data_IF_837215677301
#
_entry.id   IF_837215677301
#
_cell.length_a   1.000
_cell.length_b   1.000
_cell.length_c   1.000
_cell.angle_alpha   90.00
_cell.angle_beta   90.00
_cell.angle_gamma   90.00
#
_symmetry.space_group_name_H-M   'P 1'
#
loop_
_entity.id
_entity.type
_entity.pdbx_description
1 polymer ?
#
# COMPACT_ATOMS: atom_id res chain seq x y z
N UNK A 1 22.32 19.18 10.64
CA UNK A 1 22.23 17.82 11.13
C UNK A 1 23.62 17.21 10.76
N UNK A 2 24.21 16.35 11.56
CA UNK A 2 25.28 15.90 11.66
C UNK A 2 25.76 14.74 10.32
N UNK A 3 24.39 14.99 9.06
CA UNK A 3 25.34 14.42 7.56
C UNK A 3 24.89 15.41 6.54
N UNK A 4 25.23 15.32 5.64
CA UNK A 4 25.15 15.67 4.53
C UNK A 4 23.52 16.02 3.94
N UNK A 5 22.95 17.12 3.70
CA UNK A 5 21.97 17.01 3.10
C UNK A 5 22.13 18.31 1.78
N UNK A 6 21.13 17.87 1.18
CA UNK A 6 20.39 19.08 0.21
C UNK A 6 19.89 20.13 0.85
N UNK A 7 20.99 21.66 -0.18
CA UNK A 7 20.37 22.81 0.80
C UNK A 7 19.11 23.19 0.11
N UNK A 8 18.02 23.88 0.83
CA UNK A 8 16.83 24.26 0.43
C UNK A 8 16.81 25.46 -0.29
N UNK A 9 17.94 26.50 -0.02
CA UNK A 9 18.62 27.84 -0.86
C UNK A 9 18.55 27.76 -2.18
N UNK A 10 19.03 26.91 -2.03
CA UNK A 10 19.65 26.06 -3.77
C UNK A 10 18.34 25.55 -4.41
N UNK A 11 17.76 24.75 -3.74
CA UNK A 11 16.30 24.43 -4.45
C UNK A 11 15.56 25.54 -4.93
N UNK A 12 15.58 26.28 -4.64
CA UNK A 12 14.23 27.61 -4.77
C UNK A 12 15.33 28.14 -5.67
N UNK A 13 16.52 28.20 -5.77
CA UNK A 13 16.76 29.24 -6.91
C UNK A 13 16.45 28.01 -8.43
N UNK A 14 16.82 27.24 -8.35
CA UNK A 14 16.68 25.58 -9.56
C UNK A 14 15.49 25.44 -9.86
N UNK A 15 14.21 25.60 -9.01
CA UNK A 15 13.28 25.33 -9.24
C UNK A 15 12.13 26.57 -9.23
N UNK A 16 11.74 26.94 -10.42
CA UNK A 16 11.32 28.01 -10.49
C UNK A 16 9.25 28.15 -10.22
N UNK A 17 9.10 26.98 -9.64
CA UNK A 17 7.62 26.49 -9.42
C UNK A 17 7.49 26.46 -7.50
N UNK A 18 8.45 26.13 -7.21
CA UNK A 18 8.73 26.05 -6.01
C UNK A 18 8.89 27.72 -5.11
N UNK A 19 8.06 27.58 -4.59
CA UNK A 19 7.91 28.59 -3.65
C UNK A 19 7.45 28.77 -2.42
N UNK A 20 8.56 29.54 -1.60
CA UNK A 20 8.88 29.56 -0.13
C UNK A 20 7.49 29.74 0.86
N UNK A 21 6.46 30.12 0.20
CA UNK A 21 4.96 30.54 0.48
C UNK A 21 4.54 29.26 0.82
N UNK A 22 4.33 28.57 -0.35
CA UNK A 22 4.08 27.39 -0.23
C UNK A 22 4.60 25.97 1.03
N UNK A 23 5.99 26.29 0.55
CA UNK A 23 6.72 25.33 1.87
C UNK A 23 6.14 25.50 3.23
N UNK A 24 6.39 27.73 3.57
CA UNK A 24 6.12 27.79 4.97
C UNK A 24 4.75 27.40 5.43
N UNK A 25 3.78 27.58 4.47
CA UNK A 25 2.39 27.18 4.62
C UNK A 25 1.96 25.52 4.96
N UNK A 26 2.66 24.75 3.53
CA UNK A 26 2.86 22.91 4.53
C UNK A 26 3.37 23.11 6.03
N UNK A 27 4.56 23.89 6.70
CA UNK A 27 5.18 23.58 8.21
C UNK A 27 4.13 24.16 8.72
N UNK A 28 3.57 25.19 8.34
CA UNK A 28 2.50 25.69 9.43
C UNK A 28 1.26 24.43 9.17
N UNK A 29 0.88 24.14 8.67
CA UNK A 29 -0.17 22.84 8.67
C UNK A 29 0.08 21.51 9.42
N UNK A 30 1.18 21.00 9.26
CA UNK A 30 2.24 20.41 10.23
C UNK A 30 2.30 20.18 11.18
N UNK A 31 2.35 21.73 11.96
CA UNK A 31 2.39 22.66 13.53
C UNK A 31 0.82 21.77 14.01
N UNK A 32 -0.31 21.65 12.66
CA UNK A 32 -1.27 21.47 13.56
C UNK A 32 -1.92 19.96 13.19
N UNK A 33 -0.77 18.94 12.82
CA UNK A 33 -0.79 17.69 13.02
C UNK A 33 -0.05 17.13 13.94
N UNK A 34 -0.87 16.63 15.47
CA UNK A 34 0.15 16.62 16.29
C UNK A 34 0.32 14.43 16.09
N UNK A 35 0.00 14.08 15.29
CA UNK A 35 0.34 12.37 15.01
C UNK A 35 1.31 12.24 14.13
N UNK A 36 1.62 13.83 13.22
CA UNK A 36 3.13 13.65 12.24
C UNK A 36 3.77 14.45 13.05
N UNK A 37 5.70 13.33 12.96
CA UNK A 37 6.58 14.06 13.25
C UNK A 37 7.06 15.61 13.05
N UNK A 38 7.56 16.45 12.95
CA UNK A 38 8.09 17.79 12.81
C UNK A 38 8.62 17.54 11.48
N UNK A 39 8.50 18.35 10.40
CA UNK A 39 9.19 17.81 9.10
C UNK A 39 10.32 18.77 8.56
N UNK A 40 11.20 19.03 8.16
CA UNK A 40 12.33 19.95 7.85
C UNK A 40 11.80 20.55 6.02
N UNK A 41 11.95 21.51 6.22
CA UNK A 41 12.19 22.27 4.93
C UNK A 41 12.10 21.40 3.27
N UNK A 42 13.59 20.87 3.49
CA UNK A 42 13.94 19.98 2.67
C UNK A 42 13.00 18.92 2.30
N UNK A 43 12.18 18.10 3.79
CA UNK A 43 11.33 17.09 3.30
C UNK A 43 10.16 17.54 2.62
N UNK A 44 9.55 19.20 2.81
CA UNK A 44 8.76 19.23 2.70
C UNK A 44 8.39 19.74 0.99
N UNK A 45 9.93 20.20 0.51
CA UNK A 45 9.92 20.56 -0.97
C UNK A 45 9.97 19.23 -1.57
N UNK A 46 10.80 17.57 -1.15
CA UNK A 46 10.86 16.34 -1.41
C UNK A 46 9.26 16.37 -1.72
N UNK A 47 8.19 16.08 -1.05
CA UNK A 47 7.16 15.91 -1.23
C UNK A 47 6.51 17.11 -1.83
N UNK A 48 6.23 18.01 -1.49
CA UNK A 48 5.52 19.19 -3.10
C UNK A 48 6.07 19.08 -4.29
N UNK A 49 7.38 18.56 -4.01
CA UNK A 49 7.61 18.43 -5.34
C UNK A 49 7.11 17.25 -6.34
N UNK A 50 7.17 15.61 -5.55
CA UNK A 50 6.48 14.77 -5.71
C UNK A 50 5.24 14.97 -6.04
N UNK A 51 4.56 15.98 -5.96
CA UNK A 51 2.75 16.09 -5.83
C UNK A 51 2.71 16.90 -7.19
N UNK A 52 3.46 17.57 -7.28
CA UNK A 52 3.31 18.46 -8.40
C UNK A 52 3.12 20.03 -7.80
N UNK A 53 3.44 20.22 -6.43
CA UNK A 53 3.31 21.18 -5.62
C UNK A 53 1.39 21.36 -5.79
N UNK A 54 0.99 20.23 -5.97
CA UNK A 54 -0.58 20.22 -5.14
C UNK A 54 -0.62 19.86 -3.26
N UNK A 55 -0.97 20.54 -2.89
CA UNK A 55 -0.99 21.18 -1.21
C UNK A 55 -1.58 19.30 -1.14
N UNK A 56 -2.73 19.13 -0.85
CA UNK A 56 -3.94 18.43 -0.91
C UNK A 56 -2.85 16.74 -1.12
N UNK A 57 -2.83 16.86 -2.18
CA UNK A 57 -1.79 15.83 -2.44
C UNK A 57 -0.65 15.25 -1.75
N UNK A 58 -0.02 16.36 -1.49
CA UNK A 58 1.22 16.48 -0.14
C UNK A 58 0.49 16.25 0.86
N UNK A 59 -0.72 16.27 1.34
CA UNK A 59 -0.48 15.91 2.97
C UNK A 59 -0.81 14.69 2.68
N UNK A 60 -1.61 14.16 1.95
CA UNK A 60 -1.88 12.62 1.83
C UNK A 60 -0.52 11.78 1.56
N UNK A 61 0.05 11.93 0.91
CA UNK A 61 1.79 11.79 0.73
C UNK A 61 2.72 11.11 1.62
N UNK A 62 2.52 12.96 2.68
CA UNK A 62 3.39 12.71 4.09
C UNK A 62 2.36 11.82 4.72
N UNK A 63 0.94 11.51 4.95
CA UNK A 63 0.66 10.88 6.23
C UNK A 63 0.68 9.61 5.44
N UNK A 64 0.65 9.17 4.54
CA UNK A 64 0.93 7.77 3.75
C UNK A 64 2.45 7.76 4.02
N UNK A 65 3.18 8.04 3.94
CA UNK A 65 4.73 7.78 4.16
C UNK A 65 4.72 7.95 5.48
N UNK A 66 4.62 8.59 6.87
CA UNK A 66 4.96 8.46 8.19
C UNK A 66 4.25 7.24 8.59
N UNK A 67 3.08 6.68 8.02
CA UNK A 67 2.44 5.63 8.51
C UNK A 67 2.62 4.84 7.94
N UNK A 68 2.88 3.93 7.14
CA UNK A 68 3.54 2.85 6.47
C UNK A 68 5.07 2.83 6.99
N UNK A 69 5.74 3.97 7.30
CA UNK A 69 7.16 3.59 7.95
C UNK A 69 7.04 3.26 9.48
N UNK A 70 5.97 3.39 10.00
CA UNK A 70 5.85 3.42 11.63
C UNK A 70 4.96 2.36 11.67
N UNK A 71 4.19 1.60 10.78
CA UNK A 71 3.25 0.50 10.58
C UNK A 71 4.22 -0.73 10.16
N UNK A 72 5.20 -0.59 9.49
CA UNK A 72 5.66 -1.56 8.67
C UNK A 72 7.17 -1.50 9.35
N UNK A 73 8.09 -1.35 10.72
CA UNK A 73 9.22 -1.26 10.59
C UNK A 73 10.07 -2.72 9.97
N UNK A 74 9.93 -3.42 9.65
CA UNK A 74 10.42 -4.87 9.23
C UNK A 74 11.00 -4.69 7.54
N UNK A 75 10.23 -3.31 6.89
CA UNK A 75 10.32 -2.99 5.83
C UNK A 75 11.50 -2.00 5.77
N UNK A 76 10.79 -0.89 6.77
CA UNK A 76 10.81 0.89 6.58
C UNK A 76 11.74 0.89 7.83
N UNK A 77 11.98 0.62 8.92
CA UNK A 77 12.95 0.87 9.77
C UNK A 77 14.30 0.38 9.30
N UNK A 78 15.76 1.17 9.66
CA UNK A 78 17.11 0.89 9.72
C UNK A 78 17.61 -0.59 9.65
N UNK A 79 18.32 -1.30 8.87
CA UNK A 79 19.12 -2.36 8.77
C UNK A 79 20.52 -1.96 9.77
N UNK A 80 20.32 -3.05 10.24
CA UNK A 80 22.14 -2.64 10.49
C UNK A 80 23.02 -2.82 9.99
N UNK A 81 24.62 -2.61 10.35
CA UNK A 81 25.35 -2.33 9.30
C UNK A 81 25.78 -4.01 8.81
N UNK A 82 25.75 -5.14 9.33
CA UNK A 82 25.60 -6.28 9.61
C UNK A 82 24.84 -6.79 8.33
N UNK A 83 23.30 -6.48 8.05
CA UNK A 83 22.42 -6.88 7.18
C UNK A 83 22.90 -5.85 5.53
N UNK A 84 22.90 -5.02 6.43
CA UNK A 84 23.52 -3.83 4.80
C UNK A 84 24.52 -4.49 4.23
N UNK A 85 25.21 -4.90 4.77
CA UNK A 85 26.81 -5.62 3.94
C UNK A 85 26.20 -6.89 3.27
N UNK A 86 25.28 -7.68 4.26
CA UNK A 86 25.16 -9.06 3.63
C UNK A 86 24.24 -8.96 2.51
N UNK A 87 23.49 -8.21 2.59
CA UNK A 87 22.25 -7.90 1.83
C UNK A 87 22.98 -7.35 0.23
N UNK A 88 24.15 -6.32 0.26
CA UNK A 88 24.66 -5.51 -0.87
C UNK A 88 25.76 -6.90 -0.90
N UNK A 89 25.97 -8.30 -0.59
CA UNK A 89 26.85 -9.13 -1.28
C UNK A 89 26.22 -9.75 -1.59
N UNK A 90 25.00 -10.19 -1.91
CA UNK A 90 24.35 -10.89 -2.78
C UNK A 90 23.37 -9.88 -4.23
N UNK A 91 23.58 -8.51 -3.91
CA UNK A 91 23.15 -7.67 -4.79
C UNK A 91 23.56 -6.16 -5.06
N UNK A 92 23.69 -5.99 -6.17
CA UNK A 92 23.80 -4.53 -6.52
C UNK A 92 22.44 -3.70 -6.07
N UNK A 93 22.52 -2.38 -5.14
CA UNK A 93 21.16 -1.81 -5.32
C UNK A 93 22.06 -0.32 -5.61
N UNK A 94 21.96 0.39 -6.24
CA UNK A 94 22.74 1.69 -6.33
C UNK A 94 21.56 2.78 -7.63
N UNK A 95 21.57 4.06 -6.99
CA UNK A 95 21.14 5.47 -7.48
C UNK A 95 22.23 5.42 -8.65
N UNK A 96 22.30 5.75 -9.81
CA UNK A 96 23.65 6.04 -10.88
C UNK A 96 23.92 7.54 -10.84
N UNK A 97 24.67 7.80 -10.76
CA UNK A 97 25.09 9.09 -10.20
C UNK A 97 24.67 10.73 -11.37
N UNK A 98 24.30 10.32 -12.50
CA UNK A 98 24.07 10.88 -13.37
C UNK A 98 22.60 11.41 -13.65
N UNK A 99 21.29 11.92 -13.45
CA UNK A 99 19.94 12.55 -14.07
C UNK A 99 20.08 12.14 -15.57
N UNK A 100 18.94 11.66 -16.12
CA UNK A 100 18.64 11.81 -17.33
C UNK A 100 18.65 13.65 -18.00
N UNK A 101 18.25 13.59 -19.45
CA UNK A 101 17.63 14.82 -19.96
C UNK A 101 16.22 15.04 -18.72
N UNK A 102 15.30 14.96 -18.78
CA UNK A 102 14.45 15.42 -17.76
C UNK A 102 14.43 15.48 -16.59
N UNK A 103 15.42 15.29 -16.09
CA UNK A 103 16.00 15.22 -14.39
C UNK A 103 15.43 14.10 -13.78
N UNK A 104 15.14 12.85 -14.10
CA UNK A 104 14.97 11.95 -13.43
C UNK A 104 16.42 11.04 -13.28
N UNK A 105 15.90 9.85 -11.88
CA UNK A 105 17.21 9.43 -11.54
C UNK A 105 17.23 8.37 -11.98
N UNK A 106 18.14 7.26 -11.74
CA UNK A 106 18.30 5.86 -12.57
C UNK A 106 18.98 5.15 -10.97
N UNK A 107 17.63 4.08 -10.88
CA UNK A 107 17.61 3.08 -9.48
C UNK A 107 18.06 1.72 -10.31
N UNK A 108 19.39 1.35 -10.22
CA UNK A 108 19.66 -0.08 -11.16
C UNK A 108 20.11 -0.90 -10.03
N UNK A 109 19.66 -2.46 -10.40
CA UNK A 109 19.55 -3.95 -9.47
C UNK A 109 20.36 -4.68 -10.32
N UNK A 110 21.16 -5.61 -9.60
CA UNK A 110 21.80 -6.90 -10.52
C UNK A 110 21.99 -7.55 -9.41
N UNK A 111 21.92 -9.01 -9.83
CA UNK A 111 22.53 -10.11 -8.59
C UNK A 111 23.94 -10.34 -9.08
N UNK A 112 24.71 -10.56 -7.57
CA UNK A 112 26.12 -10.34 -7.51
C UNK A 112 26.53 -12.36 -7.43
N UNK A 113 25.39 -12.56 -5.77
CA UNK A 113 25.02 -14.31 -6.44
C UNK A 113 24.10 -14.90 -6.65
N UNK A 114 23.67 -15.73 -7.47
CA UNK A 114 22.32 -16.31 -8.35
C UNK A 114 22.25 -17.69 -7.26
N UNK A 115 22.86 -17.53 -6.17
CA UNK A 115 22.09 -18.69 -5.07
C UNK A 115 20.24 -18.14 -4.55
N UNK A 116 19.43 -18.63 -4.73
CA UNK A 116 18.19 -18.28 -4.44
C UNK A 116 18.47 -18.40 -2.70
N UNK A 117 18.82 -19.23 -1.95
CA UNK A 117 19.96 -18.96 -1.06
C UNK A 117 19.81 -18.29 -0.12
N UNK A 118 20.64 -16.90 -0.60
CA UNK A 118 21.34 -16.24 0.18
C UNK A 118 20.62 -14.93 -0.42
N UNK A 119 19.40 -15.08 -0.84
CA UNK A 119 18.35 -13.83 -1.46
C UNK A 119 17.36 -13.99 -0.23
N UNK A 120 17.45 -13.03 0.33
CA UNK A 120 16.53 -12.18 1.65
C UNK A 120 15.89 -11.23 0.84
N UNK A 121 14.87 -11.24 0.22
CA UNK A 121 14.49 -10.64 -0.12
C UNK A 121 13.39 -8.88 0.74
N UNK A 122 12.86 -9.17 1.72
CA UNK A 122 13.24 -8.75 2.74
C UNK A 122 13.56 -7.39 2.78
N UNK A 123 15.03 -7.94 2.90
CA UNK A 123 16.58 -7.54 3.47
C UNK A 123 16.21 -6.40 2.18
N UNK A 124 16.31 -7.08 1.43
CA UNK A 124 16.55 -6.46 -0.37
C UNK A 124 15.82 -4.92 -0.39
N UNK A 125 14.26 -5.11 0.26
CA UNK A 125 13.25 -3.90 -0.14
C UNK A 125 14.08 -2.92 1.07
N UNK A 126 14.48 -3.35 1.85
CA UNK A 126 14.38 -2.51 2.73
C UNK A 126 15.82 -1.87 2.75
N UNK A 127 16.85 -2.05 2.13
CA UNK A 127 18.42 -1.53 1.93
C UNK A 127 17.79 -1.19 0.47
N UNK A 128 16.57 -1.29 -0.50
CA UNK A 128 16.51 -0.26 -1.50
C UNK A 128 15.75 1.10 -1.07
N UNK A 129 14.78 0.83 -0.14
CA UNK A 129 14.13 2.57 0.71
C UNK A 129 15.09 3.03 1.55
N UNK A 130 15.91 2.43 1.95
CA UNK A 130 17.13 3.31 2.95
C UNK A 130 18.40 3.78 1.91
N UNK A 131 18.59 3.36 0.69
CA UNK A 131 19.49 3.81 -0.65
C UNK A 131 18.81 5.20 -0.98
N UNK A 132 17.18 4.88 -1.62
CA UNK A 132 16.46 6.11 -1.80
C UNK A 132 15.73 7.00 -0.87
N UNK A 133 15.62 6.72 0.44
CA UNK A 133 15.74 7.75 1.12
C UNK A 133 17.06 8.91 1.73
N UNK A 134 18.10 8.20 1.59
CA UNK A 134 19.27 9.09 1.62
C UNK A 134 19.51 9.67 0.15
N UNK A 135 19.42 8.95 -0.93
CA UNK A 135 19.45 9.76 -2.01
C UNK A 135 19.11 11.23 -2.22
N UNK A 136 17.73 11.20 -1.92
CA UNK A 136 16.77 12.44 -1.80
C UNK A 136 16.99 13.34 -1.14
N UNK A 137 17.20 12.90 0.36
CA UNK A 137 18.07 14.40 1.21
C UNK A 137 19.65 14.62 0.98
N UNK A 138 20.27 13.63 0.66
CA UNK A 138 21.53 14.04 -0.12
C UNK A 138 21.52 15.27 -1.50
N UNK A 139 20.51 14.99 -2.33
CA UNK A 139 20.51 15.57 -3.91
C UNK A 139 19.43 16.66 -4.07
N UNK A 140 18.60 16.25 -3.05
CA UNK A 140 17.14 16.84 -3.35
C UNK A 140 16.41 15.92 -4.15
N UNK A 141 15.62 17.18 -4.93
CA UNK A 141 13.90 16.36 -5.52
C UNK A 141 14.45 15.76 -6.76
N UNK A 142 14.00 15.20 -7.33
CA UNK A 142 14.37 14.57 -9.16
C UNK A 142 12.85 14.51 -9.89
N UNK A 143 13.05 14.78 -10.92
CA UNK A 143 11.52 14.45 -11.88
C UNK A 143 11.07 13.49 -11.92
N UNK A 144 11.27 12.30 -11.57
CA UNK A 144 11.02 10.71 -11.30
C UNK A 144 11.84 10.08 -10.97
N UNK A 145 11.88 8.66 -10.27
CA UNK A 145 12.56 7.56 -10.39
C UNK A 145 12.72 6.49 -11.78
N UNK A 146 12.96 6.19 -12.23
CA UNK A 146 13.19 5.20 -13.28
C UNK A 146 14.14 3.59 -12.48
N UNK A 147 13.38 2.77 -12.46
CA UNK A 147 13.88 1.66 -12.21
C UNK A 147 14.11 0.83 -12.92
N UNK A 148 16.00 0.28 -12.91
CA UNK A 148 16.18 -0.81 -13.94
C UNK A 148 16.71 -1.99 -13.00
N UNK A 149 15.94 -3.07 -13.29
CA UNK A 149 16.30 -4.36 -13.09
C UNK A 149 17.03 -5.53 -14.09
N UNK A 150 18.34 -5.89 -13.79
CA UNK A 150 18.55 -6.69 -14.40
C UNK A 150 18.63 -8.17 -13.80
N UNK A 151 18.04 -9.07 -14.66
CA UNK A 151 17.37 -10.31 -14.11
C UNK A 151 17.56 -11.40 -14.63
N UNK A 152 19.56 -11.08 -15.27
CA UNK A 152 20.41 -11.71 -15.49
C UNK A 152 20.53 -12.72 -14.10
N UNK A 153 20.47 -14.06 -14.53
CA UNK A 153 20.75 -14.74 -13.60
C UNK A 153 19.76 -15.50 -12.27
N UNK A 154 18.19 -14.65 -12.19
CA UNK A 154 16.92 -15.08 -11.43
C UNK A 154 16.27 -16.32 -12.10
N UNK A 155 16.17 -16.74 -11.12
CA UNK A 155 15.54 -18.17 -10.87
C UNK A 155 14.24 -18.53 -10.74
N UNK A 156 13.24 -19.74 -10.36
CA UNK A 156 12.31 -19.72 -10.26
C UNK A 156 12.30 -19.77 -8.22
N UNK A 157 13.63 -20.30 -8.02
CA UNK A 157 13.84 -20.33 -6.62
C UNK A 157 13.69 -18.82 -6.10
N UNK A 158 14.30 -17.64 -6.55
CA UNK A 158 14.34 -16.40 -6.39
C UNK A 158 13.07 -15.65 -6.12
N UNK A 159 12.37 -16.52 -6.93
CA UNK A 159 10.43 -15.95 -6.89
C UNK A 159 9.81 -16.52 -5.73
N UNK A 160 10.27 -17.75 -5.55
CA UNK A 160 9.64 -18.18 -4.36
C UNK A 160 10.23 -17.93 -2.88
N UNK A 161 11.08 -17.14 -2.89
CA UNK A 161 11.64 -16.70 -1.75
C UNK A 161 10.99 -14.81 -1.61
N UNK A 162 10.57 -14.48 -2.39
CA UNK A 162 10.16 -12.70 -2.37
C UNK A 162 8.67 -12.94 -1.15
N UNK A 163 8.97 -12.14 0.13
CA UNK A 163 8.26 -12.11 0.79
C UNK A 163 7.40 -10.88 0.22
N UNK A 164 5.59 -11.83 0.20
CA UNK A 164 4.70 -11.16 -0.27
C UNK A 164 4.37 -9.64 0.61
N UNK A 165 4.43 -10.23 1.63
CA UNK A 165 3.48 -8.97 2.50
C UNK A 165 4.50 -7.47 2.75
N UNK A 166 5.84 -7.69 2.37
CA UNK A 166 7.13 -6.98 2.26
C UNK A 166 6.84 -6.25 0.47
N UNK A 167 7.07 -6.95 -0.32
CA UNK A 167 6.75 -6.65 -1.52
C UNK A 167 5.79 -6.11 -2.22
N UNK A 168 3.97 -6.72 -1.31
CA UNK A 168 3.14 -5.25 -1.47
C UNK A 168 3.54 -4.06 -0.83
N UNK A 169 3.80 -3.87 0.37
CA UNK A 169 4.40 -2.35 0.94
C UNK A 169 5.28 -1.93 0.50
N UNK A 170 6.23 -2.68 -0.30
CA UNK A 170 6.81 -1.63 -0.88
C UNK A 170 6.18 -1.09 -2.30
N UNK A 171 5.33 -1.91 -2.85
CA UNK A 171 5.05 -1.12 -4.31
C UNK A 171 3.59 -0.13 -3.30
N UNK A 172 3.12 -0.57 -2.52
CA UNK A 172 1.98 0.60 -2.07
C UNK A 172 3.03 1.96 -1.87
N UNK A 173 3.91 1.86 -0.99
CA UNK A 173 4.85 2.81 -0.63
C UNK A 173 5.34 3.68 -1.94
N UNK A 174 5.68 2.97 -3.31
CA UNK A 174 6.34 3.82 -4.17
C UNK A 174 5.56 4.41 -5.11
N UNK A 175 4.14 4.45 -4.64
CA UNK A 175 3.06 4.83 -5.52
C UNK A 175 1.99 5.68 -4.64
N UNK A 176 2.30 5.80 -3.65
CA UNK A 176 1.37 6.47 -2.80
C UNK A 176 2.00 7.17 -1.48
N UNK A 177 3.28 6.84 -1.44
CA UNK A 177 4.09 7.25 0.18
C UNK A 177 5.32 8.13 -0.50
N UNK A 178 6.22 7.47 -1.58
CA UNK A 178 7.61 7.26 -1.56
C UNK A 178 7.29 9.15 -2.19
N UNK A 179 8.19 10.20 -1.59
CA UNK A 179 8.48 11.23 -2.01
C UNK A 179 9.63 11.88 -3.29
N UNK A 180 8.40 10.77 -4.52
CA UNK A 180 9.19 10.65 -5.74
C UNK A 180 8.26 9.87 -6.59
N UNK A 181 8.46 10.02 -7.95
CA UNK A 181 7.29 9.58 -9.07
C UNK A 181 7.78 8.25 -9.79
N UNK A 182 7.35 7.44 -9.98
CA UNK A 182 7.93 6.31 -10.98
C UNK A 182 8.00 6.85 -12.78
N UNK A 183 8.66 6.96 -13.17
CA UNK A 183 8.80 7.45 -14.89
C UNK A 183 9.09 6.18 -15.23
N UNK A 184 9.25 4.90 -15.05
CA UNK A 184 10.35 3.93 -16.07
C UNK A 184 10.41 2.86 -14.94
N UNK A 185 9.94 1.64 -15.53
CA UNK A 185 10.54 0.16 -14.57
C UNK A 185 10.95 -0.23 -15.72
N UNK A 186 12.36 -0.57 -16.05
CA UNK A 186 12.78 -1.62 -17.31
C UNK A 186 13.43 -2.89 -16.45
N UNK A 187 12.89 -4.34 -17.15
CA UNK A 187 13.38 -5.24 -16.70
C UNK A 187 14.89 -5.45 -18.23
N UNK A 188 16.06 -5.54 -17.47
CA UNK A 188 16.82 -6.14 -19.23
C UNK A 188 17.46 -7.35 -18.57
N UNK A 189 18.25 -8.05 -19.69
CA UNK A 189 18.48 -9.42 -19.56
C UNK A 189 17.17 -10.28 -19.11
N UNK A 190 15.94 -10.63 -19.72
CA UNK A 190 14.55 -10.79 -19.35
C UNK A 190 15.07 -12.26 -19.92
N UNK A 191 14.52 -12.92 -18.76
CA UNK A 191 14.19 -14.42 -18.55
C UNK A 191 12.71 -14.51 -18.53
N UNK A 192 12.48 -16.06 -18.57
CA UNK A 192 11.26 -16.58 -18.62
C UNK A 192 10.21 -16.24 -17.11
N UNK A 193 11.24 -16.18 -16.11
CA UNK A 193 10.73 -15.56 -14.46
C UNK A 193 10.50 -14.79 -14.55
N UNK A 194 10.74 -13.01 -15.01
CA UNK A 194 10.93 -11.88 -15.26
C UNK A 194 9.21 -11.85 -15.30
N UNK A 195 8.77 -12.33 -16.12
CA UNK A 195 7.27 -12.53 -16.64
C UNK A 195 6.37 -12.36 -15.53
N UNK A 196 6.93 -13.81 -14.59
CA UNK A 196 5.91 -14.32 -12.99
C UNK A 196 6.01 -13.34 -12.25
N UNK A 197 7.40 -12.92 -12.17
CA UNK A 197 7.01 -11.63 -10.88
C UNK A 197 6.79 -10.44 -11.25
N UNK A 198 5.95 -9.82 -12.39
CA UNK A 198 5.13 -9.06 -13.12
C UNK A 198 3.57 -9.45 -13.27
N UNK A 199 3.52 -11.10 -13.00
CA UNK A 199 2.05 -11.32 -12.88
C UNK A 199 1.82 -11.05 -11.16
N UNK A 200 2.76 -11.59 -10.57
CA UNK A 200 2.66 -11.63 -9.22
C UNK A 200 2.58 -9.91 -8.34
N UNK A 201 2.92 -9.10 -9.34
CA UNK A 201 3.43 -8.02 -8.13
C UNK A 201 1.78 -7.32 -9.17
N UNK A 202 1.33 -7.19 -10.02
CA UNK A 202 -0.32 -6.99 -10.66
C UNK A 202 -1.37 -6.33 -10.09
N UNK A 203 -1.59 -7.76 -9.50
CA UNK A 203 -3.09 -7.72 -8.49
C UNK A 203 -2.56 -5.91 -7.43
N UNK A 204 -1.36 -5.48 -7.02
CA UNK A 204 -1.00 -4.69 -6.31
C UNK A 204 -0.60 -3.35 -7.21
N UNK A 205 -0.07 -3.19 -8.35
CA UNK A 205 0.10 -1.97 -8.97
C UNK A 205 -1.14 -0.60 -9.82
N UNK A 206 -1.30 0.21 -9.42
CA UNK A 206 -2.51 0.93 -10.52
C UNK A 206 -1.52 1.04 -11.58
N UNK A 207 -2.69 0.92 -12.62
CA UNK A 207 -2.74 0.68 -13.90
C UNK A 207 -1.96 1.83 -15.00
N UNK A 208 -1.27 2.74 -14.44
CA UNK A 208 -0.38 3.65 -14.74
C UNK A 208 1.45 3.04 -14.70
N UNK A 209 1.07 2.48 -13.46
CA UNK A 209 2.56 2.05 -13.40
C UNK A 209 2.87 0.50 -14.23
N UNK A 210 1.73 0.11 -14.16
CA UNK A 210 2.07 -1.85 -15.04
C UNK A 210 2.04 -0.87 -16.29
N UNK A 211 1.65 0.06 -16.87
CA UNK A 211 1.75 0.36 -18.31
C UNK A 211 3.47 0.76 -19.08
N UNK A 212 4.19 1.81 -17.36
CA UNK A 212 5.52 1.66 -17.35
C UNK A 212 6.62 0.72 -17.28
N UNK A 213 5.93 -0.47 -17.53
CA UNK A 213 7.00 -2.24 -17.39
C UNK A 213 6.91 -2.25 -18.86
N UNK A 214 8.66 -1.99 -18.63
CA UNK A 214 9.18 -2.71 -19.84
C UNK A 214 10.31 -3.79 -19.74
N UNK A 215 10.12 -4.22 -20.79
CA UNK A 215 11.36 -5.82 -21.02
C UNK A 215 12.13 -5.73 -21.93
N UNK A 216 13.11 -5.94 -21.69
CA UNK A 216 14.27 -5.66 -23.01
C UNK A 216 15.16 -6.99 -22.75
N UNK A 217 14.76 -7.60 -23.60
CA UNK A 217 15.64 -9.49 -24.67
C UNK A 217 16.54 -8.69 -25.49
N UNK A 218 17.58 -9.60 -25.38
CA UNK A 218 18.47 -9.64 -26.41
C UNK A 218 19.42 -8.25 -26.33
N UNK A 219 19.66 -7.93 -27.65
CA UNK A 219 20.13 -6.07 -27.69
C UNK A 219 20.12 -5.36 -26.79
N UNK A 220 20.73 -4.35 -26.29
CA UNK A 220 20.25 -3.11 -25.54
C UNK A 220 19.90 -1.83 -26.33
N UNK A 221 20.00 -2.00 -28.04
CA UNK A 221 19.78 -0.84 -28.39
C UNK A 221 17.94 -0.45 -28.03
N UNK A 222 17.05 -1.28 -27.88
CA UNK A 222 15.93 -1.30 -27.67
C UNK A 222 15.74 -0.24 -26.37
N UNK A 223 16.32 -0.83 -25.31
CA UNK A 223 16.95 -0.50 -23.83
C UNK A 223 17.17 1.10 -23.99
N UNK A 224 18.30 1.34 -24.84
CA UNK A 224 18.71 2.45 -24.62
C UNK A 224 17.66 4.11 -25.43
N UNK A 225 16.83 3.37 -26.04
CA UNK A 225 15.71 4.27 -26.32
C UNK A 225 14.74 5.35 -25.23
N UNK A 226 15.27 4.55 -23.97
CA UNK A 226 14.29 4.62 -23.07
C UNK A 226 15.47 5.14 -21.65
N UNK A 227 16.89 4.42 -21.60
CA UNK A 227 17.60 5.26 -20.95
C UNK A 227 18.75 4.95 -21.64
N UNK A 228 19.28 6.04 -22.35
CA UNK A 228 20.61 6.68 -22.76
C UNK A 228 21.87 6.20 -22.38
N UNK A 229 22.98 5.27 -23.01
CA UNK A 229 23.71 4.80 -22.79
C UNK A 229 24.83 5.83 -21.70
N UNK A 230 24.82 7.32 -21.85
CA UNK A 230 25.26 8.11 -21.25
C UNK A 230 24.96 8.17 -19.68
N UNK A 231 23.84 7.67 -19.07
CA UNK A 231 23.38 7.56 -18.01
C UNK A 231 23.46 5.94 -17.84
N UNK A 232 24.52 5.23 -18.07
CA UNK A 232 24.48 3.87 -17.84
C UNK A 232 25.90 3.40 -17.57
N UNK A 233 26.16 2.49 -16.58
CA UNK A 233 27.37 1.69 -16.13
C UNK A 233 27.54 1.41 -17.60
N UNK A 234 29.56 1.01 -17.80
CA UNK A 234 29.93 0.14 -18.77
C UNK A 234 29.99 -1.07 -18.96
N UNK A 235 29.20 -1.68 -17.81
CA UNK A 235 28.65 -3.63 -17.38
C UNK A 235 27.58 -3.33 -18.68
N UNK A 236 26.88 -2.12 -19.40
CA UNK A 236 25.66 -2.36 -20.35
C UNK A 236 26.18 -1.27 -21.14
N UNK A 237 27.41 -0.57 -21.11
CA UNK A 237 27.59 -0.47 -22.04
C UNK A 237 28.01 1.22 -22.65
N UNK A 238 27.36 1.71 -21.31
CA UNK A 238 27.56 3.11 -20.86
C UNK A 238 28.97 3.67 -20.65
N UNK A 239 28.62 4.98 -20.46
CA UNK A 239 29.91 6.01 -19.93
C UNK A 239 30.53 5.61 -18.48
N UNK A 240 29.34 5.50 -17.47
CA UNK A 240 29.11 6.10 -15.94
C UNK A 240 30.61 4.66 -15.55
N UNK A 241 30.75 4.64 -14.41
CA UNK A 241 32.09 3.21 -13.59
C UNK A 241 31.07 2.29 -14.18
N UNK A 242 32.04 1.60 -13.57
CA UNK A 242 31.37 0.09 -13.58
C UNK A 242 30.13 -0.05 -12.33
N UNK A 243 29.29 -1.21 -12.45
CA UNK A 243 28.28 -1.09 -11.50
C UNK A 243 29.19 -1.84 -10.37
N UNK A 244 30.48 -2.59 -10.31
CA UNK A 244 30.93 -2.97 -8.70
C UNK A 244 31.58 -1.49 -8.31
N UNK A 245 32.30 -0.43 -8.96
CA UNK A 245 32.57 0.57 -8.58
C UNK A 245 31.93 1.56 -8.00
N UNK A 246 30.38 1.51 -8.42
CA UNK A 246 29.45 2.43 -8.28
C UNK A 246 28.64 1.97 -7.09
N UNK A 247 28.91 0.48 -6.94
CA UNK A 247 28.21 -0.45 -6.04
C UNK A 247 29.21 -0.55 -4.34
N UNK A 248 30.36 -0.52 -4.46
CA UNK A 248 31.12 -0.02 -3.88
C UNK A 248 30.88 1.17 -3.19
N UNK A 249 30.67 2.46 -3.65
CA UNK A 249 30.64 3.46 -3.70
C UNK A 249 29.20 3.84 -2.67
N UNK A 250 28.35 2.80 -3.02
CA UNK A 250 26.82 2.99 -2.50
C UNK A 250 27.16 2.34 -1.01
N UNK A 251 27.72 1.41 -0.89
CA UNK A 251 27.86 0.42 0.59
C UNK A 251 28.43 2.09 1.37
N UNK A 252 30.02 2.12 1.10
CA UNK A 252 30.53 3.12 1.77
C UNK A 252 29.45 4.30 1.99
N UNK A 253 28.54 4.97 1.13
CA UNK A 253 27.62 6.06 1.52
C UNK A 253 26.78 5.96 2.38
N UNK A 254 26.44 4.63 2.46
CA UNK A 254 25.52 4.12 3.48
C UNK A 254 25.96 3.75 5.01
N UNK A 255 26.98 3.38 4.97
CA UNK A 255 27.97 3.07 6.83
C UNK A 255 28.26 4.37 7.02
N UNK A 256 29.11 5.43 6.09
CA UNK A 256 29.17 6.60 6.24
C UNK A 256 27.92 7.70 6.88
N UNK A 257 26.91 7.69 6.47
CA UNK A 257 25.68 7.84 6.60
C UNK A 257 24.55 7.28 7.81
N UNK A 258 24.89 6.31 8.43
CA UNK A 258 24.45 5.45 9.89
C UNK A 258 23.51 6.30 10.59
N UNK A 259 23.99 7.60 10.69
CA UNK A 259 23.09 8.67 12.04
C UNK A 259 22.31 9.50 11.20
N UNK A 260 22.03 8.97 9.66
CA UNK A 260 20.74 9.92 9.19
C UNK A 260 19.60 8.93 9.23
N UNK A 261 20.04 7.49 9.19
CA UNK A 261 18.94 6.35 8.97
C UNK A 261 18.38 6.29 10.83
N UNK A 262 19.33 6.91 11.38
CA UNK A 262 19.21 6.50 12.95
C UNK A 262 17.92 8.13 13.46
N UNK A 263 18.28 9.44 12.66
CA UNK A 263 17.59 10.57 12.34
C UNK A 263 15.96 10.18 12.27
N UNK A 264 16.17 9.75 10.87
CA UNK A 264 15.35 9.17 9.71
C UNK A 264 14.26 8.35 10.20
N UNK A 265 14.33 6.99 11.18
CA UNK A 265 13.69 6.33 11.88
C UNK A 265 13.18 6.85 13.37
N UNK A 266 13.79 7.61 13.48
CA UNK A 266 12.58 8.16 15.42
C UNK A 266 11.67 9.71 14.98
N UNK A 267 11.35 9.74 13.36
CA UNK A 267 10.26 10.21 12.78
C UNK A 267 9.17 9.47 12.54
N UNK A 268 8.55 9.28 14.04
CA UNK A 268 7.32 8.15 13.76
C UNK A 268 5.92 8.69 13.72
N UNK A 269 4.82 8.08 13.40
CA UNK A 269 3.46 8.65 13.80
C UNK A 269 3.15 7.93 15.10
N UNK A 270 2.28 8.99 15.91
CA UNK A 270 2.14 8.73 16.98
C UNK A 270 0.14 8.87 16.92
N UNK A 271 -0.25 7.33 16.54
CA UNK A 271 -1.37 7.17 16.17
C UNK A 271 -2.54 7.67 17.18
N UNK A 272 -2.07 7.64 18.54
CA UNK A 272 -3.11 7.91 19.60
C UNK A 272 -3.22 9.67 19.39
N UNK A 273 -2.81 9.98 18.75
CA UNK A 273 -2.64 11.67 18.69
C UNK A 273 -3.59 11.86 17.50
N UNK A 274 -3.22 11.00 16.31
CA UNK A 274 -4.36 10.99 15.07
C UNK A 274 -5.61 11.38 15.30
N UNK A 275 -6.33 13.13 14.91
CA UNK A 275 -7.64 12.81 14.84
C UNK A 275 -8.26 12.08 14.07
N UNK A 276 -8.80 11.78 14.32
CA UNK A 276 -10.34 10.70 13.75
C UNK A 276 -10.93 11.37 12.77
N UNK A 277 -10.12 11.47 11.15
CA UNK A 277 -10.93 12.12 10.44
C UNK A 277 -11.07 10.56 9.37
N UNK A 278 -12.24 9.91 9.99
CA UNK A 278 -12.23 8.80 9.30
C UNK A 278 -12.30 8.87 8.10
N UNK A 279 -11.97 8.02 7.50
CA UNK A 279 -11.12 8.04 5.46
C UNK A 279 -12.26 8.44 4.63
N UNK A 280 -11.66 9.63 3.80
CA UNK A 280 -12.62 10.44 3.68
C UNK A 280 -13.72 10.05 2.27
N UNK A 281 -14.64 9.18 2.39
CA UNK A 281 -15.23 8.68 1.47
C UNK A 281 -15.84 10.12 1.19
N UNK A 282 -15.83 10.75 0.64
CA UNK A 282 -16.64 12.47 0.13
C UNK A 282 -17.52 12.04 0.00
N UNK A 283 -18.55 12.81 1.19
CA UNK A 283 -19.37 13.02 1.16
C UNK A 283 -20.92 13.41 -0.09
N UNK A 284 -19.87 14.70 -0.23
CA UNK A 284 -20.29 15.14 -1.79
C UNK A 284 -20.18 14.19 -3.19
N UNK A 285 -19.27 13.70 -3.14
CA UNK A 285 -18.72 12.49 -3.98
C UNK A 285 -20.17 11.11 -3.55
N UNK A 286 -20.43 11.02 -2.95
CA UNK A 286 -21.45 10.13 -2.62
C UNK A 286 -22.89 10.61 -2.83
N UNK A 287 -23.30 11.84 -2.60
CA UNK A 287 -24.67 12.85 -2.96
C UNK A 287 -24.31 12.99 -4.44
N UNK A 288 -23.16 12.93 -5.28
CA UNK A 288 -23.28 13.26 -6.94
C UNK A 288 -23.73 11.89 -6.89
N UNK A 289 -23.03 10.82 -6.71
CA UNK A 289 -23.35 9.17 -7.30
C UNK A 289 -24.83 8.84 -7.11
N UNK A 290 -25.12 9.27 -5.87
CA UNK A 290 -26.25 8.38 -5.29
C UNK A 290 -27.72 9.40 -5.10
N UNK A 291 -28.35 9.79 -6.20
CA UNK A 291 -29.53 11.07 -6.69
C UNK A 291 -30.79 10.49 -5.52
N UNK A 292 -30.75 9.23 -4.64
CA UNK A 292 -31.51 9.08 -3.75
C UNK A 292 -31.26 9.57 -2.50
N UNK A 293 -30.14 9.58 -2.48
CA UNK A 293 -29.26 10.38 -1.27
C UNK A 293 -30.55 11.80 -1.03
N UNK A 294 -30.88 12.18 -0.16
CA UNK A 294 -31.24 13.29 0.28
C UNK A 294 -30.39 13.97 1.36
N UNK A 295 -29.92 15.31 1.40
CA UNK A 295 -29.21 15.73 2.84
C UNK A 295 -30.44 16.04 4.26
N UNK A 296 -31.19 16.46 3.39
CA UNK A 296 -32.33 16.68 4.52
C UNK A 296 -32.85 15.38 5.35
N UNK A 297 -32.51 14.47 4.83
CA UNK A 297 -33.16 12.68 5.30
C UNK A 297 -32.10 12.53 6.12
N UNK A 298 -30.82 12.55 6.21
CA UNK A 298 -29.69 12.81 6.67
C UNK A 298 -29.03 13.49 8.19
N UNK A 299 -30.33 14.68 7.79
CA UNK A 299 -30.31 15.97 8.96
C UNK A 299 -30.74 15.33 9.98
N UNK A 300 -32.38 14.90 9.55
CA UNK A 300 -33.68 14.43 9.98
C UNK A 300 -33.09 13.27 11.13
N UNK A 301 -32.28 12.60 10.28
CA UNK A 301 -31.50 11.02 11.54
C UNK A 301 -30.75 11.69 12.51
N UNK A 302 -30.02 12.82 12.33
CA UNK A 302 -28.94 13.46 12.96
C UNK A 302 -30.19 13.83 13.90
N UNK A 303 -30.90 15.05 13.87
CA UNK A 303 -31.26 15.64 14.69
C UNK A 303 -32.56 14.76 15.81
N UNK A 304 -32.85 13.32 15.58
CA UNK A 304 -33.03 11.89 15.97
C UNK A 304 -32.03 11.30 17.10
N UNK A 305 -30.63 11.51 16.71
CA UNK A 305 -29.72 10.75 17.35
C UNK A 305 -29.34 11.79 18.40
N UNK A 306 -29.68 13.26 18.31
CA UNK A 306 -29.23 14.13 19.53
C UNK A 306 -29.93 14.19 20.41
N UNK A 307 -31.29 13.43 20.53
CA UNK A 307 -32.28 12.79 21.51
C UNK A 307 -31.88 11.43 22.30
N UNK A 308 -31.20 10.65 21.55
CA UNK A 308 -30.80 9.07 22.55
C UNK A 308 -29.71 9.28 22.81
N UNK A 309 -29.03 9.46 24.07
CA UNK A 309 -28.27 9.58 24.79
C UNK A 309 -27.52 8.16 25.38
N UNK A 310 -28.26 7.04 25.05
CA UNK A 310 -27.80 5.93 24.83
C UNK A 310 -27.01 5.43 23.48
N UNK A 311 -26.85 6.21 22.21
CA UNK A 311 -26.43 5.67 20.97
C UNK A 311 -24.76 6.80 20.82
N UNK A 312 -23.87 6.03 20.08
CA UNK A 312 -22.74 6.98 20.33
C UNK A 312 -22.99 7.88 19.19
N UNK A 313 -22.13 8.93 19.08
CA UNK A 313 -22.09 10.10 18.23
C UNK A 313 -21.48 9.68 17.04
N UNK A 314 -22.27 9.29 15.58
CA UNK A 314 -22.32 8.97 14.35
C UNK A 314 -21.91 10.28 13.16
N UNK A 315 -20.69 9.76 12.41
CA UNK A 315 -20.31 10.34 11.52
C UNK A 315 -21.91 10.71 10.42
N UNK A 316 -21.74 11.57 9.59
CA UNK A 316 -22.36 11.71 8.20
C UNK A 316 -22.48 10.82 6.93
N UNK A 317 -21.01 9.94 6.94
CA UNK A 317 -21.14 9.36 6.30
C UNK A 317 -21.74 7.75 6.57
N UNK A 318 -21.50 7.52 7.95
CA UNK A 318 -22.32 6.33 8.68
C UNK A 318 -23.44 6.78 8.84
N UNK A 319 -24.33 8.09 9.00
CA UNK A 319 -25.69 8.18 9.06
C UNK A 319 -25.82 7.65 7.29
N UNK A 320 -25.71 8.24 6.01
CA UNK A 320 -25.68 7.45 4.62
C UNK A 320 -25.58 6.27 4.44
N UNK A 321 -24.86 5.67 5.22
CA UNK A 321 -24.86 3.91 5.24
C UNK A 321 -26.14 3.51 5.99
N UNK A 322 -26.30 3.98 6.65
CA UNK A 322 -27.64 3.32 7.51
C UNK A 322 -28.87 3.75 6.59
N UNK A 323 -28.70 4.60 6.08
CA UNK A 323 -29.93 5.38 4.83
C UNK A 323 -30.05 4.86 3.48
N UNK A 324 -28.86 3.98 3.31
CA UNK A 324 -28.42 3.39 1.85
C UNK A 324 -28.79 2.09 2.36
N UNK A 325 -28.60 1.16 3.68
CA UNK A 325 -29.14 -0.16 3.90
C UNK A 325 -30.35 -0.39 4.22
N UNK A 326 -30.75 0.78 4.42
CA UNK A 326 -33.01 0.88 4.74
C UNK A 326 -33.15 1.67 3.38
N UNK A 327 -32.86 1.24 2.22
CA UNK A 327 -33.52 2.12 1.27
C UNK A 327 -34.09 3.21 1.32
N UNK A 328 -33.26 4.22 1.84
CA UNK A 328 -33.61 5.52 1.87
C UNK A 328 -34.63 5.74 2.98
N UNK A 329 -35.13 4.97 3.69
CA UNK A 329 -36.13 4.89 4.80
C UNK A 329 -35.89 5.68 5.71
N UNK A 330 -35.94 6.46 6.13
CA UNK A 330 -35.72 7.31 7.61
C UNK A 330 -36.44 6.67 8.97
N UNK A 331 -37.31 5.90 9.09
CA UNK A 331 -37.38 5.22 10.29
C UNK A 331 -37.33 3.82 10.31
N UNK A 332 -36.81 3.28 9.39
CA UNK A 332 -36.35 2.13 9.28
C UNK A 332 -34.62 2.34 9.77
N UNK A 333 -33.79 3.30 8.99
CA UNK A 333 -32.27 3.73 9.64
C UNK A 333 -32.72 3.66 11.18
N UNK A 334 -33.94 5.02 11.69
CA UNK A 334 -33.18 4.98 13.04
C UNK A 334 -33.35 3.72 13.66
N UNK A 335 -34.23 2.59 13.54
CA UNK A 335 -34.40 1.20 14.03
C UNK A 335 -33.18 0.28 13.86
N UNK A 336 -32.90 1.03 12.41
CA UNK A 336 -31.67 -0.07 12.40
C UNK A 336 -30.80 -0.04 13.29
N UNK A 337 -30.12 1.55 12.91
CA UNK A 337 -29.01 2.22 14.39
C UNK A 337 -28.92 2.00 15.28
N UNK A 338 -30.68 1.93 15.68
CA UNK A 338 -30.67 1.44 17.38
C UNK A 338 -30.47 0.03 17.70
N UNK A 339 -31.09 -0.92 16.97
CA UNK A 339 -30.82 -2.20 16.97
C UNK A 339 -28.87 -2.37 16.91
N UNK A 340 -28.39 -1.72 15.91
CA UNK A 340 -27.25 -2.14 15.77
C UNK A 340 -26.44 -1.42 17.03
N UNK A 341 -26.67 -1.00 17.39
CA UNK A 341 -25.78 -0.65 18.78
C UNK A 341 -26.28 -0.99 19.91
N UNK A 342 -27.66 -1.28 20.20
CA UNK A 342 -27.88 -2.43 21.26
C UNK A 342 -27.49 -3.36 21.33
N UNK A 343 -27.69 -4.35 20.28
CA UNK A 343 -26.95 -5.47 19.96
C UNK A 343 -25.34 -6.06 20.15
N UNK A 344 -24.86 -4.54 19.90
CA UNK A 344 -23.20 -4.87 19.82
C UNK A 344 -23.25 -4.65 21.61
N UNK A 345 -23.71 -3.73 22.85
CA UNK A 345 -22.99 -3.70 23.42
C UNK A 345 -23.93 -4.96 24.39
N UNK A 346 -25.15 -5.41 24.18
CA UNK A 346 -25.56 -6.65 24.52
C UNK A 346 -24.76 -7.86 24.28
N UNK A 347 -24.38 -7.97 23.12
CA UNK A 347 -23.60 -9.11 22.73
C UNK A 347 -22.14 -8.83 22.53
N UNK A 348 -21.38 -8.75 23.57
CA UNK A 348 -20.12 -8.82 23.37
C UNK A 348 -18.97 -10.15 23.07
N UNK A 349 -19.69 -11.39 23.37
CA UNK A 349 -19.35 -12.54 22.54
C UNK A 349 -19.14 -12.35 21.11
N UNK A 350 -20.08 -11.99 20.57
CA UNK A 350 -20.22 -11.96 19.04
C UNK A 350 -19.79 -10.37 18.48
N UNK A 351 -19.53 -9.50 18.90
CA UNK A 351 -18.69 -8.08 17.92
C UNK A 351 -17.50 -7.38 18.76
N UNK A 352 -17.50 -8.22 20.10
CA UNK A 352 -16.02 -7.66 20.54
C UNK A 352 -14.72 -8.48 19.64
N UNK A 353 -13.80 -7.56 19.56
CA UNK A 353 -12.82 -7.72 18.53
C UNK A 353 -12.10 -9.46 19.39
N UNK A 354 -11.77 -10.14 17.87
CA UNK A 354 -11.52 -11.60 18.70
C UNK A 354 -9.88 -11.41 18.61
N UNK A 355 -9.33 -12.75 19.81
CA UNK A 355 -8.01 -12.44 20.16
C UNK A 355 -7.75 -13.03 18.60
N UNK A 356 -6.09 -12.97 18.50
CA UNK A 356 -5.19 -13.42 17.53
C UNK A 356 -5.11 -14.87 17.32
N UNK A 357 -5.61 -15.69 18.59
CA UNK A 357 -5.83 -17.08 19.09
C UNK A 357 -6.92 -17.66 18.63
N UNK A 358 -8.02 -16.90 19.08
CA UNK A 358 -9.25 -17.24 17.98
C UNK A 358 -9.39 -16.85 16.31
N UNK A 359 -8.96 -16.31 15.96
CA UNK A 359 -8.96 -15.88 14.74
C UNK A 359 -7.95 -17.34 14.15
N UNK A 360 -6.93 -17.76 14.94
CA UNK A 360 -5.85 -18.59 14.36
C UNK A 360 -6.60 -19.84 14.49
N UNK A 361 -7.34 -20.06 15.49
CA UNK A 361 -7.62 -21.30 15.36
C UNK A 361 -9.34 -21.45 14.89
N UNK A 362 -9.97 -20.24 14.61
CA UNK A 362 -11.41 -20.67 13.44
C UNK A 362 -10.70 -20.66 11.94
N UNK A 363 -9.88 -20.28 11.60
CA UNK A 363 -9.17 -20.33 10.06
C UNK A 363 -8.37 -21.58 10.05
N UNK A 364 -7.85 -22.39 10.93
CA UNK A 364 -7.76 -23.68 10.66
C UNK A 364 -8.53 -24.55 10.69
N UNK A 365 -9.90 -24.00 10.82
CA UNK A 365 -10.83 -25.37 11.08
C UNK A 365 -11.54 -24.74 9.25
N UNK A 366 -11.75 -23.03 8.91
CA UNK A 366 -12.32 -22.75 8.05
C UNK A 366 -11.83 -22.27 7.14
N UNK A 367 -11.84 -22.10 5.76
CA UNK A 367 -11.75 -21.00 5.28
C UNK A 367 -12.71 -20.16 4.84
N UNK A 368 -12.09 -19.12 4.77
CA UNK A 368 -13.33 -17.69 4.84
C UNK A 368 -12.18 -16.63 3.73
N UNK A 369 -13.27 -16.19 2.92
CA UNK A 369 -13.17 -15.35 1.64
C UNK A 369 -14.01 -14.28 1.08
N UNK A 370 -13.30 -13.39 0.62
CA UNK A 370 -14.40 -12.16 0.26
C UNK A 370 -14.25 -12.33 -1.43
N UNK A 371 -15.09 -12.80 -1.85
CA UNK A 371 -15.20 -12.73 -3.17
C UNK A 371 -14.95 -11.67 -4.27
N UNK A 372 -13.70 -11.30 -5.10
CA UNK A 372 -13.61 -10.19 -5.82
C UNK A 372 -14.15 -9.57 -6.60
N UNK A 373 -15.53 -10.14 -7.60
CA UNK A 373 -16.60 -9.86 -7.57
C UNK A 373 -17.70 -9.63 -6.94
N UNK A 374 -18.32 -8.42 -7.45
CA UNK A 374 -20.17 -8.22 -6.69
C UNK A 374 -20.53 -8.79 -7.72
N UNK A 375 -21.93 -9.34 -6.81
CA UNK A 375 -23.27 -10.06 -8.03
C UNK A 375 -23.41 -8.68 -8.99
N UNK A 376 -24.90 -8.99 -9.50
CA UNK A 376 -25.20 -7.78 -10.47
C UNK A 376 -25.72 -6.82 -9.82
N UNK A 377 -26.51 -7.52 -8.40
CA UNK A 377 -27.26 -6.53 -7.32
C UNK A 377 -26.26 -5.62 -6.77
N UNK A 378 -24.92 -6.20 -7.02
CA UNK A 378 -23.63 -5.21 -6.15
C UNK A 378 -23.73 -5.56 -4.63
N UNK A 379 -24.12 -7.03 -4.59
CA UNK A 379 -23.76 -7.69 -3.20
C UNK A 379 -22.28 -8.34 -3.24
N UNK A 380 -21.70 -7.92 -1.77
CA UNK A 380 -20.46 -8.83 -1.70
C UNK A 380 -20.99 -10.35 -1.35
N UNK A 381 -19.75 -11.18 -1.88
CA UNK A 381 -19.98 -12.77 -1.48
C UNK A 381 -19.14 -12.96 -0.34
N UNK A 382 -19.33 -13.58 0.62
CA UNK A 382 -18.29 -14.03 1.37
C UNK A 382 -18.51 -15.10 1.49
N UNK A 383 -17.52 -16.25 0.94
CA UNK A 383 -17.29 -17.59 1.07
C UNK A 383 -16.91 -18.27 2.21
N UNK A 384 -17.10 -19.40 2.78
CA UNK A 384 -17.03 -19.85 4.07
C UNK A 384 -16.94 -21.13 4.08
N UNK A 385 -16.07 -22.39 3.61
CA UNK A 385 -15.38 -23.60 3.66
C UNK A 385 -14.67 -24.03 4.59
N UNK A 386 -15.52 -25.36 5.45
CA UNK A 386 -14.64 -25.97 6.58
C UNK A 386 -13.57 -26.94 5.84
N UNK A 387 -12.59 -26.68 6.63
CA UNK A 387 -11.49 -27.47 5.97
C UNK A 387 -11.51 -28.78 6.78
N UNK A 388 -11.55 -28.19 8.22
CA UNK A 388 -11.57 -29.73 9.52
C UNK A 388 -12.65 -30.27 9.52
N UNK A 389 -13.59 -31.58 9.89
CA UNK A 389 -14.62 -31.55 9.53
C UNK A 389 -15.09 -32.31 10.94
N UNK A 390 -13.76 -32.32 11.68
CA UNK A 390 -14.01 -32.23 13.67
C UNK A 390 -15.58 -31.47 14.18
N UNK A 391 -16.08 -31.94 14.62
CA UNK A 391 -16.92 -31.66 15.25
C UNK A 391 -16.49 -30.63 16.48
N UNK A 392 -15.48 -31.29 17.66
CA UNK A 392 -14.94 -30.65 18.62
C UNK A 392 -14.13 -29.53 18.51
N UNK A 393 -13.91 -29.37 17.09
CA UNK A 393 -12.68 -28.01 16.64
C UNK A 393 -13.50 -26.44 16.47
N UNK A 394 -15.07 -26.86 16.03
CA UNK A 394 -15.95 -26.20 15.61
C UNK A 394 -16.41 -25.04 16.79
N UNK A 395 -15.84 -23.54 16.81
CA UNK A 395 -16.52 -23.67 17.92
C UNK A 395 -17.63 -22.05 16.77
N UNK A 396 -19.12 -22.32 16.72
CA UNK A 396 -19.87 -21.74 15.95
C UNK A 396 -20.16 -20.02 16.33
N UNK A 397 -19.60 -20.10 17.79
CA UNK A 397 -19.96 -18.47 18.09
C UNK A 397 -18.20 -17.59 18.00
N UNK A 398 -17.23 -18.42 17.68
CA UNK A 398 -16.22 -17.57 16.72
C UNK A 398 -16.35 -17.60 15.57
N UNK A 399 -16.29 -18.73 14.93
CA UNK A 399 -16.97 -18.21 13.44
C UNK A 399 -17.87 -17.23 13.17
N UNK A 400 -18.82 -17.08 13.90
CA UNK A 400 -19.27 -15.70 13.61
C UNK A 400 -18.98 -14.45 14.26
N UNK A 401 -18.18 -14.49 15.09
CA UNK A 401 -17.29 -13.17 15.17
C UNK A 401 -16.02 -13.18 14.28
N UNK A 402 -15.72 -14.21 14.25
CA UNK A 402 -14.85 -13.89 12.76
C UNK A 402 -15.09 -13.27 11.56
N UNK A 403 -16.62 -14.06 10.94
CA UNK A 403 -17.40 -13.38 10.08
C UNK A 403 -17.72 -11.94 10.27
N UNK A 404 -18.31 -11.67 11.90
CA UNK A 404 -18.46 -10.25 11.52
C UNK A 404 -17.06 -9.05 11.69
N UNK A 405 -16.16 -9.62 12.01
CA UNK A 405 -14.38 -8.84 11.66
C UNK A 405 -14.35 -9.07 10.57
N UNK A 406 -14.37 -9.46 9.34
CA UNK A 406 -13.64 -9.88 8.34
C UNK A 406 -14.56 -8.84 7.35
N UNK A 407 -16.01 -9.15 7.47
CA UNK A 407 -17.53 -7.94 7.19
C UNK A 407 -17.30 -6.39 7.46
N UNK A 408 -16.41 -6.72 8.92
CA UNK A 408 -16.42 -5.35 9.40
C UNK A 408 -14.92 -4.11 8.82
N UNK A 409 -13.81 -5.12 8.42
CA UNK A 409 -12.75 -4.71 7.96
C UNK A 409 -12.79 -4.55 6.38
N UNK A 410 -13.79 -5.31 5.62
CA UNK A 410 -13.86 -5.09 4.10
C UNK A 410 -14.66 -3.78 4.00
N UNK A 411 -16.21 -3.66 4.71
CA UNK A 411 -16.07 -2.00 5.06
C UNK A 411 -15.91 -0.87 5.35
N UNK A 412 -14.82 -1.00 6.03
CA UNK A 412 -13.63 -0.27 6.10
C UNK A 412 -12.71 0.12 5.16
N UNK A 413 -12.77 -1.03 4.35
CA UNK A 413 -11.47 -1.10 3.37
C UNK A 413 -12.17 -0.35 1.94
N UNK A 414 -13.71 -0.74 1.97
CA UNK A 414 -14.27 -0.73 0.14
C UNK A 414 -15.22 0.16 0.25
N UNK A 415 -15.97 0.29 1.94
CA UNK A 415 -17.10 1.46 1.43
C UNK A 415 -18.31 0.43 2.01
N UNK A 416 -19.14 1.21 1.88
CA UNK A 416 -20.33 0.48 1.85
C UNK A 416 -21.31 0.07 0.47
N UNK A 417 -21.77 -1.15 0.70
CA UNK A 417 -22.18 -2.55 -0.40
C UNK A 417 -23.40 -2.41 -0.01
N UNK A 418 -24.39 -2.91 -1.40
CA UNK A 418 -25.99 -3.25 -1.38
C UNK A 418 -26.29 -4.49 -0.33
N UNK A 419 -25.39 -5.28 -0.10
CA UNK A 419 -25.33 -6.16 1.59
C UNK A 419 -24.99 -6.93 1.25
N UNK A 420 -24.75 -8.22 2.31
CA UNK A 420 -23.98 -9.47 1.95
C UNK A 420 -24.96 -10.80 1.38
N UNK A 421 -24.65 -11.39 0.79
CA UNK A 421 -25.32 -12.73 0.08
C UNK A 421 -24.92 -14.05 1.19
N UNK A 422 -25.60 -14.62 2.30
CA UNK A 422 -25.40 -15.32 2.38
C UNK A 422 -25.94 -16.97 2.12
N UNK A 423 -25.18 -18.02 1.52
CA UNK A 423 -26.29 -18.95 1.18
C UNK A 423 -25.32 -20.07 1.37
N UNK A 424 -26.39 -21.26 1.95
CA UNK A 424 -26.02 -22.23 2.47
C UNK A 424 -27.36 -23.18 1.94
N UNK A 425 -26.41 -24.08 0.75
CA UNK A 425 -27.40 -25.28 0.29
C UNK A 425 -26.78 -25.83 -1.14
N UNK A 426 -26.77 -26.30 -1.97
CA UNK A 426 -26.51 -27.04 -2.91
C UNK A 426 -25.94 -26.02 -3.89
N UNK A 427 -25.46 -26.59 -4.51
CA UNK A 427 -24.79 -25.63 -6.19
C UNK A 427 -25.97 -25.18 -7.25
N UNK A 428 -27.11 -26.14 -7.32
CA UNK A 428 -28.09 -25.72 -7.74
C UNK A 428 -29.15 -24.53 -7.71
N UNK A 429 -29.06 -24.16 -6.12
CA UNK A 429 -29.51 -23.55 -5.29
C UNK A 429 -29.14 -22.21 -5.51
N UNK A 430 -27.31 -21.95 -5.10
CA UNK A 430 -26.25 -21.14 -5.34
C UNK A 430 -26.80 -20.74 -6.96
N UNK A 431 -26.52 -21.17 -8.04
CA UNK A 431 -26.42 -20.55 -9.18
C UNK A 431 -27.67 -19.58 -9.35
N UNK A 432 -28.74 -19.48 -8.80
CA UNK A 432 -29.77 -18.85 -9.17
C UNK A 432 -29.71 -17.72 -8.66
N UNK A 433 -28.31 -17.71 -7.57
CA UNK A 433 -28.95 -16.35 -6.82
C UNK A 433 -27.26 -15.91 -6.65
N UNK A 434 -26.24 -16.55 -7.03
CA UNK A 434 -24.91 -15.85 -7.10
C UNK A 434 -24.80 -16.47 -9.11
N UNK A 435 -24.19 -15.74 -9.39
CA UNK A 435 -23.42 -15.50 -11.57
C UNK A 435 -22.31 -16.74 -11.24
N UNK A 436 -22.37 -17.50 -11.84
CA UNK A 436 -21.37 -18.25 -11.64
C UNK A 436 -19.25 -17.90 -12.09
N UNK A 437 -19.88 -16.33 -13.06
CA UNK A 437 -18.50 -15.92 -13.04
C UNK A 437 -18.03 -14.97 -11.82
N UNK A 438 -18.94 -14.94 -10.80
CA UNK A 438 -18.82 -14.22 -9.39
C UNK A 438 -17.91 -15.57 -8.35
N UNK A 439 -18.50 -16.57 -8.84
CA UNK A 439 -17.83 -18.05 -8.19
C UNK A 439 -16.45 -18.54 -8.65
N UNK A 440 -15.78 -19.26 -7.80
CA UNK A 440 -14.19 -20.11 -7.88
C UNK A 440 -14.63 -21.10 -8.62
N UNK A 441 -14.04 -21.51 -9.25
CA UNK A 441 -14.04 -23.14 -10.44
C UNK A 441 -14.29 -24.53 -9.59
N UNK A 442 -14.06 -24.29 -7.82
CA UNK A 442 -14.46 -25.50 -6.89
C UNK A 442 -16.15 -24.93 -7.13
N UNK A 443 -16.73 -24.37 -7.19
CA UNK A 443 -17.91 -23.99 -7.18
C UNK A 443 -18.47 -23.95 -8.54
N UNK A 444 -17.85 -24.67 -9.87
CA UNK A 444 -18.07 -24.55 -11.24
C UNK A 444 -18.09 -23.22 -11.42
N UNK A 445 -17.88 -22.23 -11.32
CA UNK A 445 -17.22 -20.62 -11.40
C UNK A 445 -16.22 -20.70 -12.12
N UNK A 446 -16.19 -19.30 -12.81
CA UNK A 446 -14.53 -18.54 -13.25
C UNK A 446 -13.62 -18.11 -12.74
N UNK A 447 -13.52 -18.01 -11.51
CA UNK A 447 -12.75 -17.18 -10.30
C UNK A 447 -11.79 -18.51 -10.06
N UNK A 448 -10.36 -18.17 -10.17
CA UNK A 448 -9.53 -19.34 -9.39
C UNK A 448 -10.43 -20.12 -8.13
N UNK A 449 -9.88 -21.06 -8.26
CA UNK A 449 -9.86 -21.88 -6.82
C UNK A 449 -9.20 -21.59 -5.83
N UNK A 450 -10.15 -21.32 -4.69
CA UNK A 450 -9.72 -21.19 -3.27
C UNK A 450 -8.28 -21.87 -3.21
N UNK A 451 -7.37 -20.71 -2.65
CA UNK A 451 -5.71 -21.16 -1.90
C UNK A 451 -6.45 -20.84 -0.99
N UNK A 452 -6.55 -22.35 -0.63
CA UNK A 452 -5.46 -22.87 1.31
C UNK A 452 -4.68 -21.89 1.73
N UNK A 453 -5.01 -21.28 2.12
CA UNK A 453 -3.80 -20.63 3.03
C UNK A 453 -3.64 -21.42 3.59
N UNK A 454 -2.08 -22.48 4.27
CA UNK A 454 -1.56 -23.03 5.08
C UNK A 454 -1.18 -22.19 6.09
#
# INVERSE_FOLDING_TARGET
>A
MPFQVANAETLYAKDVILKQDDVNAALEWLKKQPHLPQLTELQVILFLHSCYYRIEAMKTAIDNYFSIRTHCPEVFACASEAVIRRTLSVATLTMLPKKTKDGCVIMSMKLLDFKPENHISLEHIKVATMIMSLYFHQYGPANGLIAVFDTKGATLGHLTRINLIAFKQLLYFVQEAAPTRIRGVHFINVNPITNKLVVLAKPFLKKEIYEMIKFHSGSFENFYNYVPKEFLPEDYGGELPSCQTLHEKNLENLLNNLDFFKWHDAQTVDETKRYEKAKNIDVEEKYAQDAKLKREDAQAVFQWLKKQPHLPELTELQVLLFLHSCHYRIEAAKVAIDNYFTIREHCPDLFACASEEVVRQTLAVESMTILPRLTFEGYVILSTRLIDYRPEKYICIDHLKVVCMVLTLYLHQHGPVNGVNFHSGSLDTLYKYIPKECLPEDYGGELPSFQILH
#
